data_IF_899076573036
#
_entry.id   IF_899076573036
#
_cell.length_a   1.000
_cell.length_b   1.000
_cell.length_c   1.000
_cell.angle_alpha   90.00
_cell.angle_beta   90.00
_cell.angle_gamma   90.00
#
_symmetry.space_group_name_H-M   'P 1'
#
loop_
_entity.id
_entity.type
_entity.pdbx_description
1 polymer ?
#
# COMPACT_ATOMS: atom_id res chain seq x y z
N UNK A 1 26.18 16.72 -12.06
CA UNK A 1 24.59 16.78 -12.21
C UNK A 1 23.97 15.44 -13.02
N UNK A 2 24.77 14.94 -14.13
CA UNK A 2 24.03 13.73 -14.48
C UNK A 2 23.84 12.93 -13.97
N UNK A 3 25.14 12.58 -12.73
CA UNK A 3 25.02 11.39 -12.26
C UNK A 3 23.40 11.34 -11.22
N UNK A 4 23.71 12.35 -10.95
CA UNK A 4 22.43 12.59 -9.68
C UNK A 4 20.88 12.40 -10.25
N UNK A 5 20.78 13.16 -11.55
CA UNK A 5 19.50 12.63 -12.22
C UNK A 5 19.36 11.42 -12.60
N UNK A 6 20.61 10.45 -13.38
CA UNK A 6 19.97 9.04 -13.00
C UNK A 6 19.84 8.40 -12.01
N UNK A 7 20.34 8.91 -10.32
CA UNK A 7 20.22 8.25 -9.36
C UNK A 7 18.50 8.57 -9.28
N UNK A 8 17.97 9.85 -9.18
CA UNK A 8 17.01 10.16 -9.01
C UNK A 8 15.84 9.56 -9.73
N UNK A 9 16.54 9.02 -11.63
CA UNK A 9 15.36 8.67 -12.28
C UNK A 9 15.11 7.01 -11.53
N UNK A 10 16.78 6.77 -11.18
CA UNK A 10 16.65 5.27 -10.63
C UNK A 10 15.45 4.88 -9.50
N UNK A 11 15.63 6.10 -8.49
CA UNK A 11 14.80 6.35 -7.40
C UNK A 11 13.65 6.33 -7.36
N UNK A 12 12.76 7.32 -8.49
CA UNK A 12 11.41 7.24 -8.94
C UNK A 12 11.02 6.07 -9.85
N UNK A 13 11.68 5.47 -10.49
CA UNK A 13 11.20 4.22 -10.65
C UNK A 13 10.47 3.20 -9.72
N UNK A 14 10.76 3.64 -8.90
CA UNK A 14 9.83 2.54 -8.02
C UNK A 14 8.24 2.68 -8.63
N UNK A 15 7.64 1.80 -8.95
CA UNK A 15 6.37 1.96 -9.29
C UNK A 15 5.21 1.64 -8.26
N UNK A 16 4.21 2.24 -8.40
CA UNK A 16 3.16 2.67 -7.44
C UNK A 16 2.53 0.57 -6.80
N UNK A 17 2.62 0.41 -8.25
CA UNK A 17 2.13 -1.29 -7.82
C UNK A 17 2.41 -1.77 -6.83
N UNK A 18 4.10 -1.24 -6.55
CA UNK A 18 4.73 -1.78 -5.70
C UNK A 18 5.05 -1.68 -4.21
N UNK A 19 4.20 -0.39 -4.05
CA UNK A 19 3.98 0.40 -3.13
C UNK A 19 2.96 0.04 -1.75
N UNK A 20 3.30 -0.18 -0.96
CA UNK A 20 2.36 -0.68 0.20
C UNK A 20 2.34 0.92 1.47
N UNK A 21 1.46 1.17 1.36
CA UNK A 21 1.24 2.31 2.46
C UNK A 21 0.25 2.42 3.53
N UNK A 22 0.68 2.52 5.07
CA UNK A 22 -0.11 2.21 6.01
C UNK A 22 -0.44 3.67 6.19
N UNK A 23 -1.91 3.93 6.76
CA UNK A 23 -2.44 5.00 7.32
C UNK A 23 -3.14 4.29 8.50
N UNK A 24 -3.36 5.70 9.70
CA UNK A 24 -4.37 5.35 10.91
C UNK A 24 -5.21 6.39 11.28
N UNK A 25 -4.92 7.37 10.46
CA UNK A 25 -5.62 9.49 10.69
C UNK A 25 -6.01 9.30 9.42
N UNK A 26 -6.81 10.61 9.41
CA UNK A 26 -6.93 11.17 8.02
C UNK A 26 -6.03 12.38 7.93
N UNK A 27 -5.26 12.99 8.43
CA UNK A 27 -3.89 13.44 7.83
C UNK A 27 -3.11 12.33 6.41
N UNK A 28 -3.62 11.01 7.10
CA UNK A 28 -3.11 10.31 6.11
C UNK A 28 -3.81 9.80 4.38
N UNK A 29 -5.05 10.66 4.52
CA UNK A 29 -6.19 10.03 3.40
C UNK A 29 -5.26 10.34 2.36
N UNK A 30 -4.56 11.91 1.63
CA UNK A 30 -4.76 12.11 0.68
C UNK A 30 -3.04 11.46 -0.03
N UNK A 31 -2.58 10.65 1.24
CA UNK A 31 -1.49 10.24 0.52
C UNK A 31 -2.19 8.46 0.21
N UNK A 32 -2.70 8.01 0.93
CA UNK A 32 -3.27 7.14 0.89
C UNK A 32 -4.14 6.85 -0.44
N UNK A 33 -5.04 8.24 -0.80
CA UNK A 33 -5.70 7.79 -2.26
C UNK A 33 -4.23 7.89 -3.34
N UNK A 34 -3.36 9.05 -3.37
CA UNK A 34 -3.05 8.96 -4.48
C UNK A 34 -1.91 7.11 -4.50
N UNK A 35 -1.26 7.08 -3.55
CA UNK A 35 -1.15 5.32 -3.99
C UNK A 35 -2.03 4.46 -4.01
N UNK A 36 -3.26 4.54 -3.94
CA UNK A 36 -4.60 3.39 -4.51
C UNK A 36 -4.56 3.99 -6.27
N UNK A 37 -4.99 5.49 -6.36
CA UNK A 37 -5.18 5.80 -7.77
C UNK A 37 -4.18 5.47 -8.70
N UNK A 38 -2.77 5.45 -8.25
CA UNK A 38 -2.13 5.10 -9.59
C UNK A 38 -1.42 3.72 -9.35
N UNK A 39 -2.32 2.82 -8.47
CA UNK A 39 -2.29 1.12 -8.72
C UNK A 39 -1.47 0.81 -7.41
N UNK A 40 -1.36 1.13 -6.18
CA UNK A 40 -0.54 0.88 -5.35
C UNK A 40 -1.03 0.38 -4.47
N UNK A 41 -0.99 0.28 -2.78
CA UNK A 41 -1.58 -0.58 -1.87
C UNK A 41 -1.38 0.18 -0.83
N UNK A 42 -2.66 0.78 -0.31
CA UNK A 42 -3.13 1.52 0.51
C UNK A 42 -3.67 0.47 1.59
N UNK A 43 -3.50 0.84 3.17
CA UNK A 43 -4.27 -0.12 3.73
C UNK A 43 -4.33 1.28 5.29
N UNK A 44 -5.84 0.73 5.64
CA UNK A 44 -6.00 1.97 6.47
C UNK A 44 -6.00 1.01 7.64
N UNK A 45 -5.37 1.46 8.38
CA UNK A 45 -5.55 0.37 10.14
C UNK A 45 -6.12 1.11 11.23
N UNK A 46 -6.33 0.33 11.99
CA UNK A 46 -7.15 1.26 13.27
C UNK A 46 -7.18 0.35 14.69
N UNK A 47 -7.37 1.16 15.50
CA UNK A 47 -7.95 0.10 17.19
C UNK A 47 -9.21 -0.52 17.09
N UNK A 48 -9.19 -1.39 17.24
CA UNK A 48 -10.62 -2.49 17.02
C UNK A 48 -11.39 -1.91 18.24
N UNK A 49 -10.62 -1.24 19.17
CA UNK A 49 -11.45 -0.97 20.50
C UNK A 49 -11.82 0.51 20.58
N UNK A 50 -11.21 1.21 19.30
CA UNK A 50 -11.70 2.93 19.31
C UNK A 50 -12.63 2.88 17.97
N UNK A 51 -14.07 3.14 18.37
CA UNK A 51 -15.15 2.88 17.40
C UNK A 51 -15.22 3.44 16.56
N UNK A 52 -14.84 5.42 16.75
CA UNK A 52 -14.34 6.76 15.84
C UNK A 52 -13.60 6.02 14.47
N UNK A 53 -12.14 5.23 15.76
CA UNK A 53 -11.32 5.18 14.22
C UNK A 53 -12.32 3.77 13.26
N UNK A 54 -12.34 2.79 13.92
CA UNK A 54 -12.84 1.67 13.30
C UNK A 54 -13.98 2.38 12.02
N UNK A 55 -14.95 3.31 12.74
CA UNK A 55 -15.81 3.70 11.44
C UNK A 55 -15.17 4.36 10.56
N UNK A 56 -14.57 5.45 10.80
CA UNK A 56 -13.90 6.61 10.02
C UNK A 56 -13.01 5.43 8.81
N UNK A 57 -12.10 4.65 9.13
CA UNK A 57 -11.35 3.60 8.42
C UNK A 57 -12.33 2.89 7.55
N UNK A 58 -13.59 2.36 7.60
CA UNK A 58 -14.43 1.36 7.38
C UNK A 58 -15.21 2.69 6.01
N UNK A 59 -15.14 3.93 6.51
CA UNK A 59 -15.90 4.68 5.73
C UNK A 59 -15.03 5.13 4.45
N UNK A 60 -13.61 5.23 4.75
CA UNK A 60 -12.35 5.11 3.68
C UNK A 60 -12.98 3.99 2.58
N UNK A 61 -12.41 2.51 3.08
CA UNK A 61 -13.00 1.50 2.16
C UNK A 61 -14.00 1.70 1.24
N UNK A 62 -15.06 2.23 2.09
CA UNK A 62 -16.77 2.75 1.37
C UNK A 62 -16.07 3.86 0.16
N UNK A 63 -15.67 5.07 0.80
CA UNK A 63 -15.22 5.88 -0.36
C UNK A 63 -14.07 5.71 -1.41
N UNK A 64 -13.89 4.28 -1.84
CA UNK A 64 -12.60 3.78 -2.21
C UNK A 64 -11.11 4.56 -2.41
N UNK A 65 -10.88 4.95 -0.85
CA UNK A 65 -9.83 5.93 -0.79
C UNK A 65 -8.66 5.05 -0.19
N UNK A 66 -8.96 3.31 0.17
CA UNK A 66 -8.11 2.61 0.44
C UNK A 66 -8.15 1.67 -0.17
N UNK A 67 -7.12 0.71 -0.26
CA UNK A 67 -7.99 -1.04 -0.79
C UNK A 67 -7.79 -1.65 -0.10
N UNK A 68 -7.46 -1.72 1.34
CA UNK A 68 -8.13 -2.83 2.58
C UNK A 68 -7.98 -1.78 3.54
N UNK A 69 -8.79 -2.56 4.86
CA UNK A 69 -8.59 -1.99 5.84
C UNK A 69 -8.21 -3.37 7.42
N UNK A 70 -7.29 -2.99 7.95
CA UNK A 70 -7.42 -3.76 8.90
C UNK A 70 -7.03 -3.45 10.46
N UNK A 71 -7.29 -4.20 11.41
CA UNK A 71 -6.86 -3.53 13.13
C UNK A 71 -5.22 -3.73 12.75
N UNK A 72 -4.70 -2.73 13.98
CA UNK A 72 -3.45 -2.89 13.76
C UNK A 72 -2.84 -3.39 14.70
N UNK A 73 -2.54 -4.73 14.22
CA UNK A 73 -1.72 -5.81 14.49
C UNK A 73 -1.21 -6.31 13.67
N UNK A 74 0.08 -6.42 13.75
CA UNK A 74 1.21 -7.07 12.58
C UNK A 74 1.93 -7.93 13.62
N UNK A 75 0.87 -8.75 14.24
CA UNK A 75 1.84 -10.53 14.47
C UNK A 75 1.94 -11.09 13.62
N UNK A 76 2.79 -12.52 13.19
CA UNK A 76 2.90 -13.09 12.32
C UNK A 76 1.41 -13.91 12.52
N UNK A 77 0.51 -14.15 10.82
CA UNK A 77 -0.93 -14.98 11.04
C UNK A 77 -1.37 -13.95 10.99
N UNK A 78 -1.69 -12.71 11.35
CA UNK A 78 -2.61 -11.73 11.91
C UNK A 78 -3.03 -11.36 10.37
N UNK A 79 -4.91 -10.25 10.52
CA UNK A 79 -4.95 -10.26 8.82
C UNK A 79 -3.88 -9.28 8.20
N UNK A 80 -3.15 -7.99 8.84
CA UNK A 80 -2.25 -7.48 8.49
C UNK A 80 -1.09 -8.12 7.85
N UNK A 81 -0.45 -9.09 8.33
CA UNK A 81 0.78 -9.92 8.25
C UNK A 81 0.20 -10.61 6.73
N UNK A 82 -1.23 -11.20 6.59
CA UNK A 82 -1.99 -12.00 5.37
C UNK A 82 -2.05 -11.19 4.25
N UNK A 83 -2.37 -10.10 4.77
CA UNK A 83 -2.85 -9.21 3.59
C UNK A 83 -1.13 -8.34 3.00
N UNK A 84 -0.05 -8.29 3.73
CA UNK A 84 1.24 -7.85 3.44
C UNK A 84 1.81 -8.92 2.47
N UNK A 85 2.02 -9.91 2.95
CA UNK A 85 2.65 -11.38 2.51
C UNK A 85 1.56 -11.28 1.44
N UNK A 86 0.02 -11.18 0.64
CA UNK A 86 -0.14 -11.77 -0.28
C UNK A 86 0.42 -10.94 -1.45
N UNK A 87 0.15 -9.18 -1.06
CA UNK A 87 0.36 -8.25 -1.77
C UNK A 87 2.32 -8.44 -2.41
N UNK A 88 2.94 -8.69 -1.11
CA UNK A 88 4.43 -9.33 -2.01
C UNK A 88 4.48 -10.42 -2.64
N UNK A 89 4.04 -11.47 -2.24
CA UNK A 89 3.86 -12.47 -3.42
C UNK A 89 3.39 -11.53 -5.04
N UNK A 90 2.04 -10.95 -5.19
CA UNK A 90 1.62 -10.54 -6.35
C UNK A 90 2.67 -9.45 -6.81
N UNK A 91 3.51 -9.00 -5.77
CA UNK A 91 4.61 -7.91 -6.76
C UNK A 91 5.67 -9.01 -7.08
N UNK A 92 5.99 -9.62 -6.59
CA UNK A 92 6.90 -11.06 -7.00
C UNK A 92 6.76 -11.39 -8.49
N UNK A 93 4.86 -12.29 -8.25
CA UNK A 93 5.02 -12.77 -9.41
C UNK A 93 5.46 -11.89 -11.02
N UNK A 94 4.44 -10.30 -10.18
CA UNK A 94 4.77 -9.18 -11.40
C UNK A 94 6.15 -9.13 -12.00
N UNK A 95 7.17 -9.14 -11.19
CA UNK A 95 8.07 -9.05 -11.33
C UNK A 95 9.26 -10.28 -12.37
N UNK A 96 8.62 -11.43 -11.92
CA UNK A 96 8.68 -12.85 -12.78
C UNK A 96 8.15 -12.48 -14.09
N UNK A 97 6.81 -11.83 -14.19
CA UNK A 97 6.43 -11.60 -15.73
C UNK A 97 7.40 -10.76 -16.23
N UNK A 98 7.42 -9.55 -15.59
CA UNK A 98 7.93 -8.29 -16.63
C UNK A 98 9.63 -8.93 -16.93
N UNK A 99 10.10 -9.89 -16.69
CA UNK A 99 11.45 -10.61 -17.17
C UNK A 99 11.30 -11.63 -17.88
N UNK A 100 9.92 -12.40 -17.75
CA UNK A 100 9.74 -13.03 -19.09
C UNK A 100 9.30 -12.50 -20.28
N UNK A 101 8.84 -11.25 -20.29
CA UNK A 101 8.55 -10.34 -21.28
C UNK A 101 9.36 -9.97 -22.15
N UNK A 102 10.74 -9.74 -21.64
CA UNK A 102 11.96 -9.41 -22.44
C UNK A 102 12.81 -10.57 -22.95
N UNK A 103 13.36 -10.69 -24.38
CA UNK A 103 13.80 -11.46 -24.93
C UNK A 103 15.40 -10.99 -24.94
#
# INVERSE_FOLDING_TARGET
>A
KKVNESQEEDIKRIPFPHMIYFGDGETDVPCMKIVKMFGGNSIGVYNPENKKKVNLTKKLLRQHRVNFITPANYTEGSRTHQIVCTIIDKIKADWALNRLSKL
#
